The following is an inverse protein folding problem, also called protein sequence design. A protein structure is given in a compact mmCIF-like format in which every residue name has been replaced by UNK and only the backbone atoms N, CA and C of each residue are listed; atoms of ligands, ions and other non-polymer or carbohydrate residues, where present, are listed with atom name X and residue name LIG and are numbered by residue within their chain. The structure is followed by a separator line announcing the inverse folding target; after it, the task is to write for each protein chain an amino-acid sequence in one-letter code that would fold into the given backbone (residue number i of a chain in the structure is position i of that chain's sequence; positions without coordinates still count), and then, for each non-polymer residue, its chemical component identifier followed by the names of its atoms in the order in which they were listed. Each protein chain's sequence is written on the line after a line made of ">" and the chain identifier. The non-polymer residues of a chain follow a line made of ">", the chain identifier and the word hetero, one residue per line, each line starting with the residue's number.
data_IF_085185312867
#
_entry.id   IF_085185312867
#
_cell.length_a   1.000
_cell.length_b   1.000
_cell.length_c   1.000
_cell.angle_alpha   90.00
_cell.angle_beta   90.00
_cell.angle_gamma   90.00
#
_symmetry.space_group_name_H-M   'P 1'
#
loop_
_entity.id
_entity.type
_entity.pdbx_description
1 polymer ?
#
# COMPACT_ATOMS: atom_id res chain seq x y z
N UNK A 1 7.28 16.93 20.77
CA UNK A 1 7.03 15.30 20.68
C UNK A 1 6.34 15.67 19.17
N UNK A 2 6.71 14.69 18.16
CA UNK A 2 6.16 13.99 17.01
C UNK A 2 5.03 13.58 17.27
N UNK A 3 3.89 13.49 17.19
CA UNK A 3 3.03 12.72 17.64
C UNK A 3 2.87 11.53 16.15
N UNK A 4 3.30 10.44 16.08
CA UNK A 4 3.22 9.07 15.31
C UNK A 4 1.80 9.51 14.76
N UNK A 5 2.06 10.04 13.82
CA UNK A 5 0.68 9.79 12.83
C UNK A 5 0.57 8.37 12.52
N UNK A 6 0.26 7.74 13.15
CA UNK A 6 -0.22 6.09 12.65
C UNK A 6 -0.89 5.85 11.17
N UNK A 7 -0.01 5.88 10.56
CA UNK A 7 -0.44 5.73 9.13
C UNK A 7 -0.99 4.75 9.07
N UNK A 8 -2.21 4.06 8.65
CA UNK A 8 -2.74 2.99 8.15
C UNK A 8 -3.46 3.06 7.08
N UNK A 9 -3.47 1.40 6.54
CA UNK A 9 -3.63 1.11 5.37
C UNK A 9 -4.62 -0.33 5.62
N UNK A 10 -5.73 0.01 4.91
CA UNK A 10 -7.06 -0.54 5.25
C UNK A 10 -7.38 -1.18 4.00
N UNK A 11 -7.90 -3.01 3.48
CA UNK A 11 -8.38 -3.36 2.18
C UNK A 11 -9.57 -4.03 2.78
N UNK A 12 -10.77 -3.58 2.34
CA UNK A 12 -12.15 -4.08 1.79
C UNK A 12 -12.85 -4.43 0.93
N UNK A 13 -13.51 -5.30 0.69
CA UNK A 13 -14.25 -5.86 -0.54
C UNK A 13 -15.36 -4.96 -0.85
N UNK A 14 -15.76 -4.20 -1.71
CA UNK A 14 -17.13 -3.53 -1.81
C UNK A 14 -17.70 -3.96 -2.88
N UNK A 15 -18.44 -4.93 -3.05
CA UNK A 15 -19.17 -5.65 -3.96
C UNK A 15 -18.43 -6.13 -5.10
N UNK A 16 -17.92 -5.71 -6.24
CA UNK A 16 -17.29 -6.03 -7.13
C UNK A 16 -16.06 -5.13 -7.39
N UNK A 17 -15.53 -4.04 -6.20
CA UNK A 17 -14.38 -3.64 -6.19
C UNK A 17 -13.55 -3.72 -5.24
N UNK A 18 -12.45 -3.26 -4.87
CA UNK A 18 -11.47 -3.29 -3.72
C UNK A 18 -11.41 -1.63 -3.58
N UNK A 19 -11.87 -1.87 -1.59
CA UNK A 19 -11.62 -0.25 -1.31
C UNK A 19 -10.30 -0.36 -0.54
N UNK A 20 -9.57 0.61 -1.02
CA UNK A 20 -8.64 0.90 -0.21
C UNK A 20 -8.40 2.37 0.56
N UNK A 21 -8.36 1.94 1.97
CA UNK A 21 -8.29 3.34 2.88
C UNK A 21 -6.97 4.23 3.52
N UNK A 22 -6.08 4.64 3.01
CA UNK A 22 -5.50 5.48 3.32
C UNK A 22 -5.10 6.26 4.68
N UNK A 23 -5.18 5.97 5.83
CA UNK A 23 -5.36 7.03 6.45
C UNK A 23 -4.15 7.41 7.54
N UNK A 24 -4.24 9.21 7.34
CA UNK A 24 -2.89 10.06 7.45
C UNK A 24 -3.13 10.68 9.15
N UNK A 25 -4.01 9.85 9.88
CA UNK A 25 -4.27 10.44 11.08
C UNK A 25 -5.23 11.00 11.31
N UNK A 26 -5.30 12.74 10.85
CA UNK A 26 -6.74 13.34 10.90
C UNK A 26 -7.14 13.53 9.56
N UNK A 27 -6.51 13.11 8.21
CA UNK A 27 -7.33 13.07 7.05
C UNK A 27 -7.22 11.37 6.44
N UNK A 28 -7.82 11.18 5.59
CA UNK A 28 -8.04 9.60 4.95
C UNK A 28 -7.83 10.27 3.11
N UNK A 29 -7.40 9.00 2.81
CA UNK A 29 -7.84 8.73 1.22
C UNK A 29 -8.48 7.56 1.02
N UNK A 30 -9.78 7.67 0.63
CA UNK A 30 -10.27 6.48 0.07
C UNK A 30 -10.07 6.42 -1.73
N UNK A 31 -9.56 4.86 -2.44
CA UNK A 31 -9.21 4.67 -3.25
C UNK A 31 -9.79 3.29 -3.61
N UNK A 32 -11.10 3.58 -4.99
CA UNK A 32 -11.77 1.96 -5.00
C UNK A 32 -11.34 1.79 -6.22
N UNK A 33 -10.40 0.39 -6.12
CA UNK A 33 -9.63 -0.13 -7.33
C UNK A 33 -11.12 -1.28 -8.22
N UNK A 34 -11.37 -1.45 -9.43
CA UNK A 34 -11.74 -2.46 -9.61
C UNK A 34 -10.54 -3.82 -9.67
N UNK A 35 -10.90 -5.09 -10.03
CA UNK A 35 -10.49 -6.15 -9.71
C UNK A 35 -9.05 -5.91 -10.87
N UNK A 36 -9.37 -5.61 -12.14
CA UNK A 36 -8.13 -5.70 -12.70
C UNK A 36 -7.28 -4.35 -12.20
N UNK A 37 -7.26 -3.37 -12.31
CA UNK A 37 -6.70 -1.99 -11.37
C UNK A 37 -5.89 -2.53 -10.21
N UNK A 38 -6.74 -3.65 -9.27
CA UNK A 38 -6.08 -4.19 -8.16
C UNK A 38 -5.02 -5.18 -7.93
N UNK A 39 -5.37 -6.24 -9.28
CA UNK A 39 -4.21 -6.85 -9.76
C UNK A 39 -3.06 -6.35 -10.23
N UNK A 40 -2.97 -5.26 -10.86
CA UNK A 40 -2.11 -4.75 -11.49
C UNK A 40 -1.00 -3.59 -10.17
N UNK A 41 -1.81 -3.36 -9.36
CA UNK A 41 -0.83 -2.63 -8.48
C UNK A 41 -0.36 -3.49 -7.29
N UNK A 42 -1.01 -4.92 -7.48
CA UNK A 42 -0.61 -5.70 -6.73
C UNK A 42 0.71 -5.88 -6.97
N UNK A 43 0.91 -6.48 -8.35
CA UNK A 43 1.90 -6.80 -8.96
C UNK A 43 3.59 -5.67 -9.19
N UNK A 44 2.83 -4.69 -9.84
CA UNK A 44 3.68 -3.74 -9.08
C UNK A 44 4.67 -2.95 -7.74
N UNK A 45 3.43 -3.66 -6.94
CA UNK A 45 4.19 -3.37 -5.21
C UNK A 45 5.20 -4.50 -5.09
N UNK A 46 4.73 -6.16 -5.26
CA UNK A 46 5.93 -6.97 -4.94
C UNK A 46 6.97 -6.95 -5.75
N UNK A 47 6.77 -6.26 -6.92
CA UNK A 47 8.16 -5.81 -7.69
C UNK A 47 9.15 -5.39 -7.10
N UNK A 48 8.21 -4.07 -6.64
CA UNK A 48 9.14 -2.63 -5.37
C UNK A 48 9.38 -3.58 -4.57
N UNK A 49 8.96 -4.49 -3.77
CA UNK A 49 9.30 -4.69 -2.49
C UNK A 49 10.54 -5.76 -2.60
N UNK A 50 10.17 -6.82 -3.79
CA UNK A 50 11.44 -7.37 -4.28
C UNK A 50 12.90 -6.55 -4.84
N UNK A 51 12.95 -5.80 -5.59
CA UNK A 51 13.66 -4.95 -5.83
C UNK A 51 14.24 -4.06 -4.07
N UNK A 52 13.49 -3.49 -3.62
CA UNK A 52 14.06 -2.95 -2.22
C UNK A 52 14.71 -4.37 -1.52
N UNK A 53 14.24 -5.73 -1.23
CA UNK A 53 14.63 -6.07 -0.44
C UNK A 53 16.42 -6.64 -1.61
N UNK A 54 16.28 -6.79 -2.69
CA UNK A 54 17.51 -7.11 -3.21
C UNK A 54 18.98 -5.73 -2.87
N UNK A 55 18.15 -4.75 -2.94
CA UNK A 55 18.93 -3.28 -2.94
C UNK A 55 19.36 -3.14 -1.24
N UNK A 56 18.91 -3.81 -0.06
CA UNK A 56 18.99 -3.59 1.35
C UNK A 56 20.08 -5.23 1.59
N UNK A 57 19.82 -5.67 0.79
CA UNK A 57 21.03 -7.03 0.72
C UNK A 57 22.38 -6.80 0.07
N UNK A 58 22.47 -5.92 -0.66
CA UNK A 58 23.61 -5.12 -1.67
C UNK A 58 24.47 -4.26 -0.22
N UNK A 59 23.78 -3.71 1.01
CA UNK A 59 24.46 -2.93 1.74
C UNK A 59 24.60 -3.65 3.00
N UNK A 60 24.74 -4.43 3.04
CA UNK A 60 25.60 -5.90 4.12
C UNK A 60 27.04 -6.22 3.05
N UNK A 61 27.96 -5.86 3.21
CA UNK A 61 29.32 -5.90 2.80
C UNK A 61 30.14 -4.60 3.31
#
# INVERSE_FOLDING_TARGET
>A
MVQQIERKIVLEIERNRIRMTVFHGEDEQVIKLNLEEARELAEDLDKILEDYSQRKQIRID
#
